data_IF_826293196088
#
_entry.id   IF_826293196088
#
_cell.length_a   1.000
_cell.length_b   1.000
_cell.length_c   1.000
_cell.angle_alpha   90.00
_cell.angle_beta   90.00
_cell.angle_gamma   90.00
#
_symmetry.space_group_name_H-M   'P 1'
#
loop_
_entity.id
_entity.type
_entity.pdbx_description
1 polymer ?
#
# COMPACT_ATOMS: atom_id res chain seq x y z
N UNK A 1 -27.85 -17.72 1.39
CA UNK A 1 -27.13 -17.39 1.75
C UNK A 1 -25.53 -16.62 0.78
N UNK A 2 -24.93 -15.61 0.96
CA UNK A 2 -23.74 -15.59 0.44
C UNK A 2 -22.57 -15.57 1.53
N UNK A 3 -21.09 -16.10 0.79
CA UNK A 3 -20.36 -15.38 1.65
C UNK A 3 -19.10 -14.46 1.17
N UNK A 4 -18.33 -14.23 1.71
CA UNK A 4 -17.49 -13.20 1.09
C UNK A 4 -16.09 -14.07 1.29
N UNK A 5 -14.66 -13.44 0.88
CA UNK A 5 -13.25 -13.67 0.71
C UNK A 5 -12.99 -12.25 0.93
N UNK A 6 -13.05 -12.02 2.37
CA UNK A 6 -12.35 -10.31 2.30
C UNK A 6 -11.05 -10.40 2.89
N UNK A 7 -9.97 -9.69 2.45
CA UNK A 7 -8.67 -9.68 2.26
C UNK A 7 -7.94 -8.75 3.45
N UNK A 8 -8.36 -8.80 4.62
CA UNK A 8 -8.36 -8.66 6.23
C UNK A 8 -8.06 -9.64 7.15
N UNK A 9 -7.77 -9.57 8.30
CA UNK A 9 -7.97 -10.16 9.60
C UNK A 9 -9.17 -9.23 10.79
N UNK A 10 -10.67 -9.82 9.68
CA UNK A 10 -11.25 -9.27 10.33
C UNK A 10 -11.70 -9.39 11.90
N UNK A 11 -11.93 -8.31 12.58
CA UNK A 11 -12.99 -7.52 12.60
C UNK A 11 -12.03 -5.88 11.84
N UNK A 12 -10.62 -6.03 11.92
CA UNK A 12 -9.56 -4.89 11.50
C UNK A 12 -10.12 -5.03 9.85
N UNK A 13 -9.55 -3.34 9.35
CA UNK A 13 -10.06 -3.40 7.73
C UNK A 13 -10.86 -3.92 6.87
N UNK A 14 -12.39 -3.61 7.72
CA UNK A 14 -13.80 -3.83 7.02
C UNK A 14 -13.81 -2.34 5.71
N UNK A 15 -14.62 -3.34 5.00
CA UNK A 15 -14.39 -1.78 3.55
C UNK A 15 -13.53 -2.15 2.50
N UNK A 16 -13.25 -1.02 1.56
CA UNK A 16 -12.88 -1.19 0.18
C UNK A 16 -11.69 -1.50 0.00
N UNK A 17 -10.59 -1.56 0.67
CA UNK A 17 -9.06 -0.87 0.47
C UNK A 17 -8.14 -1.70 1.57
N UNK A 18 -8.70 -2.66 1.90
CA UNK A 18 -7.97 -3.74 3.37
C UNK A 18 -6.57 -3.44 3.19
N UNK A 19 -5.79 -4.22 2.22
CA UNK A 19 -4.82 -4.76 2.23
C UNK A 19 -3.80 -3.10 1.74
N UNK A 20 -4.01 -2.22 1.05
CA UNK A 20 -3.15 -1.15 0.98
C UNK A 20 -3.44 -0.23 2.31
N UNK A 21 -4.66 -0.68 3.22
CA UNK A 21 -4.52 0.19 4.45
C UNK A 21 -3.84 -0.25 5.67
N UNK A 22 -3.52 -1.85 5.47
CA UNK A 22 -2.73 -2.51 6.39
C UNK A 22 -1.20 -1.88 6.14
N UNK A 23 -1.06 -2.37 4.29
CA UNK A 23 0.55 -1.22 4.23
C UNK A 23 0.47 -0.04 4.65
N UNK A 24 -0.35 0.93 4.72
CA UNK A 24 -0.26 2.06 4.83
C UNK A 24 0.05 2.33 6.92
N UNK A 25 -0.87 2.13 7.42
CA UNK A 25 -0.77 1.90 9.05
C UNK A 25 0.68 1.12 9.02
N UNK A 26 1.01 0.09 8.22
CA UNK A 26 2.30 -0.32 8.92
C UNK A 26 2.29 -1.61 9.44
N UNK A 27 1.00 -2.12 9.09
CA UNK A 27 0.67 -3.68 9.79
C UNK A 27 1.76 -4.84 9.50
N UNK A 28 2.30 -5.17 10.83
CA UNK A 28 2.89 -6.62 10.09
C UNK A 28 2.66 -7.66 9.94
N UNK A 29 1.69 -8.10 10.07
CA UNK A 29 0.73 -8.66 10.01
C UNK A 29 -0.82 -8.26 8.98
N UNK A 30 -1.27 -9.53 7.93
CA UNK A 30 -2.78 -9.54 7.65
C UNK A 30 -3.07 -10.63 7.16
N UNK A 31 -4.41 -11.03 6.30
CA UNK A 31 -4.45 -12.38 5.97
C UNK A 31 -5.70 -12.14 5.84
N UNK A 32 -6.62 -13.41 5.60
CA UNK A 32 -7.71 -13.13 4.56
C UNK A 32 -8.92 -13.51 5.63
N UNK A 33 -10.00 -13.31 5.64
CA UNK A 33 -11.21 -13.95 6.28
C UNK A 33 -12.29 -13.88 5.75
N UNK A 34 -12.99 -16.08 6.30
CA UNK A 34 -14.09 -16.04 5.00
C UNK A 34 -15.21 -15.88 5.89
N UNK A 35 -16.60 -15.00 5.30
CA UNK A 35 -17.12 -14.59 6.19
C UNK A 35 -18.42 -14.73 5.59
N UNK A 36 -19.89 -14.90 6.44
CA UNK A 36 -21.11 -15.17 5.97
C UNK A 36 -21.66 -13.41 5.79
N UNK A 37 -21.88 -12.78 4.45
CA UNK A 37 -22.61 -11.49 4.43
C UNK A 37 -23.90 -10.72 5.37
N UNK A 38 -24.18 -9.89 5.88
CA UNK A 38 -24.98 -9.24 6.52
C UNK A 38 -25.22 -8.88 5.64
N UNK A 39 -26.23 -7.23 6.25
CA UNK A 39 -26.64 -6.32 5.88
C UNK A 39 -25.68 -5.24 6.03
N UNK A 40 -24.39 -5.28 7.23
CA UNK A 40 -23.40 -4.08 7.28
C UNK A 40 -22.62 -4.54 6.31
N UNK A 41 -21.23 -3.63 6.54
CA UNK A 41 -20.12 -3.30 5.30
C UNK A 41 -18.88 -4.20 6.23
N UNK A 42 -19.19 -5.45 5.69
CA UNK A 42 -18.31 -6.42 6.37
C UNK A 42 -18.33 -6.87 7.72
N UNK A 43 -19.83 -6.76 8.22
CA UNK A 43 -20.00 -6.80 9.82
C UNK A 43 -20.32 -7.96 10.13
N UNK A 44 -20.98 -9.48 8.87
CA UNK A 44 -21.05 -10.59 9.46
C UNK A 44 -20.00 -11.59 9.54
N UNK A 45 -20.71 -12.54 10.67
CA UNK A 45 -19.82 -13.16 11.32
C UNK A 45 -18.51 -14.33 10.49
N UNK A 46 -17.42 -14.26 10.66
CA UNK A 46 -16.71 -14.75 10.56
C UNK A 46 -16.32 -16.49 10.77
N UNK A 47 -16.04 -17.29 10.28
CA UNK A 47 -15.84 -18.46 9.89
C UNK A 47 -14.43 -19.41 9.45
N UNK A 48 -13.57 -18.37 8.85
CA UNK A 48 -11.97 -19.14 8.81
C UNK A 48 -11.17 -17.80 8.46
N UNK A 49 -10.31 -18.31 9.33
CA UNK A 49 -9.13 -17.02 9.10
C UNK A 49 -7.58 -17.68 8.51
N UNK A 50 -7.32 -16.89 7.79
CA UNK A 50 -5.55 -17.35 7.81
C UNK A 50 -4.48 -16.35 7.63
N UNK A 51 -3.54 -16.25 8.40
CA UNK A 51 -2.70 -15.06 8.78
C UNK A 51 -1.70 -14.91 8.29
N UNK A 52 -0.85 -14.14 7.73
CA UNK A 52 0.41 -13.81 7.07
C UNK A 52 1.19 -12.96 7.77
N UNK A 53 2.80 -12.49 7.81
CA UNK A 53 3.25 -11.81 7.82
C UNK A 53 2.92 -10.41 6.33
N UNK A 54 3.19 -9.77 6.21
CA UNK A 54 3.21 -8.35 5.28
C UNK A 54 4.94 -8.21 4.92
N UNK A 55 5.30 -8.81 3.55
CA UNK A 55 6.95 -8.64 3.28
C UNK A 55 6.93 -7.19 3.36
N UNK A 56 8.32 -6.44 3.64
CA UNK A 56 8.76 -4.87 3.30
C UNK A 56 8.86 -4.78 1.65
N UNK A 57 9.42 -6.17 0.64
CA UNK A 57 9.19 -5.34 -0.52
C UNK A 57 7.71 -5.78 -1.04
N UNK A 58 6.58 -6.00 -0.31
CA UNK A 58 5.16 -6.16 -1.01
C UNK A 58 4.58 -4.71 -1.50
N UNK A 59 3.69 -4.74 -2.55
CA UNK A 59 3.14 -3.75 -2.70
C UNK A 59 1.94 -4.41 -2.62
N UNK A 60 0.50 -3.39 -2.64
CA UNK A 60 -0.90 -3.79 -2.35
C UNK A 60 -0.83 -4.51 -3.97
N UNK A 61 -0.65 -4.64 -4.84
CA UNK A 61 -0.68 -5.57 -6.04
C UNK A 61 -0.07 -7.09 -5.62
N UNK A 62 1.24 -6.95 -5.21
CA UNK A 62 1.64 -8.36 -4.91
C UNK A 62 1.04 -9.17 -3.86
N UNK A 63 0.72 -7.85 -2.44
CA UNK A 63 0.44 -9.00 -2.15
C UNK A 63 -1.97 -9.61 -1.83
N UNK A 64 -2.33 -8.62 -2.68
CA UNK A 64 -3.40 -8.63 -3.32
C UNK A 64 -3.43 -10.13 -3.99
N UNK A 65 -2.69 -10.17 -4.22
CA UNK A 65 -2.50 -11.82 -5.80
C UNK A 65 -2.37 -13.07 -4.42
N UNK A 66 -1.22 -12.66 -3.99
CA UNK A 66 -0.78 -13.83 -3.08
C UNK A 66 -2.18 -14.43 -1.99
N UNK A 67 -2.53 -13.25 -1.74
CA UNK A 67 -4.13 -13.27 -0.77
C UNK A 67 -5.44 -14.26 -1.54
N UNK A 68 -5.28 -13.50 -2.72
CA UNK A 68 -6.23 -14.10 -3.98
C UNK A 68 -6.10 -16.10 -4.09
N UNK A 69 -5.07 -16.35 -3.99
CA UNK A 69 -4.36 -17.49 -4.09
C UNK A 69 -4.74 -18.08 -2.98
N UNK A 70 -4.03 -17.66 -1.77
CA UNK A 70 -4.26 -18.36 -0.23
C UNK A 70 -5.94 -18.65 -0.29
N UNK A 71 -6.60 -17.33 -0.47
CA UNK A 71 -8.04 -17.26 0.03
C UNK A 71 -8.99 -18.15 -0.62
N UNK A 72 -8.42 -18.45 -1.68
CA UNK A 72 -9.47 -19.09 -2.66
C UNK A 72 -9.05 -20.98 -2.57
N UNK A 73 -8.08 -21.15 -1.74
CA UNK A 73 -7.74 -22.34 -1.60
C UNK A 73 -8.61 -22.44 -0.22
N UNK A 74 -8.37 -21.75 0.70
CA UNK A 74 -9.14 -21.16 2.17
C UNK A 74 -10.69 -22.06 1.86
N UNK A 75 -11.05 -20.94 0.96
CA UNK A 75 -12.29 -21.21 0.33
C UNK A 75 -13.02 -22.35 0.08
N UNK A 76 -11.94 -23.38 -0.79
CA UNK A 76 -12.16 -23.95 -1.37
C UNK A 76 -12.14 -25.67 -0.23
N UNK A 77 -11.61 -25.41 0.78
CA UNK A 77 -11.65 -26.37 1.63
C UNK A 77 -12.67 -26.19 2.73
N UNK A 78 -13.13 -24.90 3.17
CA UNK A 78 -14.64 -24.72 4.11
C UNK A 78 -15.79 -24.83 3.38
N UNK A 79 -15.66 -25.15 1.91
CA UNK A 79 -16.95 -25.36 1.37
C UNK A 79 -18.07 -25.33 1.79
N UNK A 80 -17.40 -26.89 1.78
CA UNK A 80 -18.54 -28.06 2.19
C UNK A 80 -18.98 -28.12 3.77
N UNK A 81 -18.20 -28.15 4.51
CA UNK A 81 -18.44 -27.63 6.00
C UNK A 81 -19.51 -26.27 6.59
N UNK A 82 -19.34 -26.26 5.30
CA UNK A 82 -19.98 -24.48 5.47
C UNK A 82 -21.92 -24.89 4.97
N UNK A 83 -21.89 -25.26 4.02
CA UNK A 83 -22.86 -25.89 3.07
C UNK A 83 -23.51 -26.86 4.11
N UNK A 84 -23.06 -28.11 4.81
CA UNK A 84 -23.48 -29.01 5.26
C UNK A 84 -23.92 -28.49 7.19
N UNK A 85 -23.58 -27.10 7.10
CA UNK A 85 -24.10 -26.49 8.49
C UNK A 85 -22.80 -27.13 9.70
N UNK A 86 -21.97 -27.24 9.42
CA UNK A 86 -21.22 -28.04 10.64
C UNK A 86 -20.03 -26.97 11.10
N UNK A 87 -19.74 -25.95 10.28
CA UNK A 87 -18.80 -24.87 10.80
C UNK A 87 -19.43 -24.02 12.00
N UNK A 88 -19.25 -23.33 12.54
CA UNK A 88 -18.85 -22.42 13.53
C UNK A 88 -18.65 -21.36 13.13
N UNK A 89 -19.86 -20.26 13.39
CA UNK A 89 -20.08 -19.12 13.16
C UNK A 89 -19.16 -18.45 14.20
N UNK A 90 -18.20 -17.10 13.94
CA UNK A 90 -18.26 -16.75 15.20
C UNK A 90 -18.51 -14.81 14.59
N UNK A 91 -19.40 -14.18 15.35
CA UNK A 91 -19.48 -12.74 15.54
C UNK A 91 -18.04 -12.20 15.62
N UNK A 92 -17.97 -11.06 15.04
CA UNK A 92 -17.16 -9.95 15.01
C UNK A 92 -17.21 -8.89 16.03
N UNK A 93 -16.40 -8.86 16.80
CA UNK A 93 -16.11 -7.69 17.84
C UNK A 93 -16.08 -6.01 17.40
N UNK A 94 -16.96 -5.49 17.12
CA UNK A 94 -17.14 -4.31 16.95
C UNK A 94 -15.98 -3.19 17.55
N UNK A 95 -15.72 -3.15 18.68
CA UNK A 95 -14.90 -2.62 19.62
C UNK A 95 -13.40 -2.65 18.88
N UNK A 96 -12.71 -3.61 18.05
CA UNK A 96 -12.25 -3.83 17.45
C UNK A 96 -11.77 -3.53 16.08
N UNK A 97 -12.86 -3.39 15.31
CA UNK A 97 -12.96 -2.94 13.84
C UNK A 97 -12.48 -1.82 13.35
N UNK A 98 -11.82 -1.59 12.09
CA UNK A 98 -11.10 -0.39 11.53
C UNK A 98 -11.79 -0.34 10.13
N UNK A 99 -12.02 0.64 9.82
CA UNK A 99 -12.55 1.13 8.43
C UNK A 99 -11.49 1.18 7.40
N UNK A 100 -11.39 0.16 6.22
CA UNK A 100 -10.34 0.81 5.45
C UNK A 100 -11.03 1.15 3.96
N UNK A 101 -11.32 2.60 4.12
CA UNK A 101 -11.57 3.69 2.87
C UNK A 101 -11.09 3.32 1.70
N UNK A 102 -12.44 3.70 0.50
CA UNK A 102 -11.02 3.68 -0.63
C UNK A 102 -9.98 4.67 -0.70
N UNK A 103 -9.35 4.06 -1.78
CA UNK A 103 -7.84 4.64 -1.61
C UNK A 103 -8.10 6.43 -2.84
N UNK A 104 -7.74 7.46 -2.51
CA UNK A 104 -8.30 8.34 -3.00
C UNK A 104 -7.04 8.75 -4.19
N UNK A 105 -6.92 9.83 -5.04
CA UNK A 105 -5.60 10.11 -5.92
C UNK A 105 -5.05 10.85 -5.25
N UNK A 106 -5.61 12.06 -5.00
CA UNK A 106 -5.22 13.44 -3.76
C UNK A 106 -4.00 12.48 -2.23
N UNK A 107 -4.79 11.63 -2.21
CA UNK A 107 -4.63 10.70 -0.49
C UNK A 107 -2.64 10.15 -1.25
N UNK A 108 -2.50 10.09 -2.55
CA UNK A 108 -1.36 9.29 -3.02
C UNK A 108 -0.15 10.28 -2.97
N UNK A 109 -0.64 11.72 -2.83
CA UNK A 109 0.70 12.27 -2.79
C UNK A 109 1.48 12.09 -1.65
N UNK A 110 2.79 11.87 -1.92
CA UNK A 110 3.77 11.43 -1.36
C UNK A 110 4.24 12.70 -0.53
N UNK A 111 4.26 12.61 1.11
CA UNK A 111 4.57 13.80 2.17
C UNK A 111 6.28 13.36 2.38
N UNK A 112 6.83 14.31 1.78
CA UNK A 112 8.07 14.31 2.60
C UNK A 112 8.33 14.70 3.25
N UNK A 113 8.09 15.57 4.27
CA UNK A 113 8.19 15.34 6.07
C UNK A 113 7.81 14.39 6.89
N UNK A 114 7.19 13.12 6.00
CA UNK A 114 7.58 11.58 6.98
C UNK A 114 8.50 11.31 7.03
N UNK A 115 8.99 10.12 7.79
CA UNK A 115 10.31 9.41 7.81
C UNK A 115 9.88 8.37 7.11
N UNK A 116 11.42 7.52 6.83
CA UNK A 116 11.43 6.66 5.18
C UNK A 116 10.70 5.46 5.48
N UNK A 117 10.02 4.89 6.52
CA UNK A 117 9.19 4.03 6.61
C UNK A 117 7.91 4.38 6.42
N UNK A 118 7.21 5.55 6.45
CA UNK A 118 6.30 5.50 5.99
C UNK A 118 6.40 6.29 4.42
N UNK A 119 7.13 6.60 4.08
CA UNK A 119 7.47 7.32 2.70
C UNK A 119 7.05 5.89 1.96
N UNK A 120 8.05 4.55 2.28
CA UNK A 120 8.54 3.28 1.53
C UNK A 120 7.09 2.68 1.59
N UNK A 121 6.44 2.59 2.61
CA UNK A 121 4.56 1.73 3.02
C UNK A 121 3.67 2.96 1.91
N UNK A 122 3.76 4.08 1.99
CA UNK A 122 3.57 5.00 0.95
C UNK A 122 3.59 4.82 -0.04
N UNK A 123 4.65 4.12 -1.01
CA UNK A 123 5.23 3.88 -2.70
C UNK A 123 4.76 2.70 -2.59
N UNK A 124 4.48 1.41 -1.59
CA UNK A 124 3.90 0.38 -1.56
C UNK A 124 2.86 0.50 -1.85
N UNK A 125 2.06 1.08 -0.94
CA UNK A 125 0.38 0.92 -0.67
C UNK A 125 -1.11 1.39 -2.25
N UNK A 126 0.13 2.26 -2.90
CA UNK A 126 -0.69 2.86 -3.93
C UNK A 126 -0.21 2.40 -4.79
N UNK A 127 0.91 1.64 -5.37
CA UNK A 127 1.15 0.67 -6.31
C UNK A 127 0.21 -0.97 -6.28
N UNK A 128 -0.56 -1.05 -7.29
CA UNK A 128 -0.30 -0.61 -8.97
C UNK A 128 -1.07 0.83 -8.29
N UNK A 129 -2.61 0.68 -8.35
CA UNK A 129 -3.31 2.21 -8.31
C UNK A 129 -3.65 2.55 -6.88
N UNK A 130 -3.64 4.20 -7.14
CA UNK A 130 -3.57 5.50 -7.96
C UNK A 130 -2.16 5.28 -8.58
N UNK A 131 -1.23 4.88 -7.84
CA UNK A 131 0.53 5.35 -7.79
C UNK A 131 0.68 6.69 -6.95
N UNK A 132 1.43 6.48 -6.01
CA UNK A 132 2.13 7.59 -5.23
C UNK A 132 2.98 8.47 -6.04
N UNK A 133 2.92 9.80 -6.10
CA UNK A 133 3.27 10.29 -6.97
C UNK A 133 4.04 12.16 -5.79
N UNK A 134 4.34 12.68 -6.89
CA UNK A 134 5.27 13.87 -6.44
C UNK A 134 4.48 15.25 -7.21
N UNK A 135 4.46 16.29 -6.87
CA UNK A 135 5.28 17.19 -7.56
C UNK A 135 6.86 17.99 -8.25
N UNK A 136 6.76 17.76 -9.35
CA UNK A 136 8.63 18.24 -9.43
C UNK A 136 8.47 19.50 -10.65
N UNK A 137 9.12 20.80 -10.33
CA UNK A 137 8.74 21.84 -11.25
C UNK A 137 7.51 21.92 -11.82
N UNK A 138 6.22 21.73 -10.82
CA UNK A 138 4.56 21.84 -11.87
C UNK A 138 4.24 20.15 -12.37
N UNK A 139 5.52 19.21 -12.60
CA UNK A 139 5.09 18.14 -12.82
C UNK A 139 4.41 17.21 -12.47
N UNK A 140 3.48 16.08 -12.45
CA UNK A 140 3.41 14.91 -11.89
C UNK A 140 4.21 14.12 -11.82
N UNK A 141 5.04 13.55 -11.40
CA UNK A 141 6.23 12.56 -11.70
C UNK A 141 5.74 10.98 -10.06
N UNK A 142 5.22 10.11 -10.95
CA UNK A 142 4.62 8.87 -9.60
C UNK A 142 5.71 8.03 -9.60
N UNK A 143 5.70 7.36 -8.35
CA UNK A 143 6.89 6.47 -7.50
C UNK A 143 6.35 5.10 -7.46
N UNK A 144 6.58 4.49 -8.49
CA UNK A 144 6.62 3.00 -8.38
C UNK A 144 7.09 1.98 -7.22
N UNK A 145 8.65 2.46 -7.38
CA UNK A 145 9.87 1.64 -6.06
C UNK A 145 10.81 2.70 -6.02
N UNK A 146 10.93 2.12 -4.77
CA UNK A 146 11.59 3.08 -3.49
C UNK A 146 12.64 2.24 -3.00
N UNK A 147 13.67 2.72 -2.25
CA UNK A 147 14.52 2.19 -1.03
C UNK A 147 15.05 3.20 -0.43
N UNK A 148 15.49 2.81 0.83
CA UNK A 148 16.50 3.63 1.80
C UNK A 148 17.83 3.64 1.00
N UNK A 149 18.36 4.90 1.30
CA UNK A 149 19.83 5.33 0.41
C UNK A 149 20.54 5.26 1.84
N UNK A 150 21.79 5.42 1.57
CA UNK A 150 22.89 5.43 2.53
C UNK A 150 22.92 6.82 2.30
N UNK A 151 22.89 8.18 1.87
CA UNK A 151 23.13 9.18 1.61
C UNK A 151 22.18 9.77 2.34
N UNK A 152 22.48 11.30 2.66
CA UNK A 152 21.76 12.12 3.47
C UNK A 152 21.29 13.55 2.51
N UNK A 153 20.17 13.79 1.71
CA UNK A 153 19.24 14.82 1.15
C UNK A 153 18.69 15.24 2.20
N UNK A 154 19.20 16.83 2.38
CA UNK A 154 17.97 17.76 3.08
C UNK A 154 16.49 17.22 2.70
N UNK A 155 15.34 17.22 3.92
CA UNK A 155 14.31 17.08 3.74
C UNK A 155 13.71 18.05 2.74
N UNK A 156 12.95 17.45 2.10
CA UNK A 156 11.91 18.30 1.31
C UNK A 156 12.69 18.56 0.44
N UNK A 157 14.05 18.16 -0.33
CA UNK A 157 14.98 18.29 -1.17
C UNK A 157 14.95 17.27 -1.74
N UNK A 158 14.77 17.09 -3.33
CA UNK A 158 15.27 16.23 -4.48
C UNK A 158 16.45 16.57 -5.11
N UNK A 159 17.51 15.13 -5.47
CA UNK A 159 18.89 15.15 -5.60
C UNK A 159 19.19 13.96 -6.63
N UNK A 160 19.92 15.07 -7.48
CA UNK A 160 20.11 14.50 -8.85
C UNK A 160 21.49 13.78 -9.47
N UNK A 161 22.32 14.75 -8.31
CA UNK A 161 23.95 14.99 -8.74
C UNK A 161 24.50 14.08 -8.84
N UNK A 162 24.03 12.78 -8.12
CA UNK A 162 24.79 11.39 -8.04
C UNK A 162 24.44 10.74 -9.52
N UNK A 163 23.08 11.03 -9.83
CA UNK A 163 22.60 10.22 -10.95
C UNK A 163 22.02 9.43 -10.38
N UNK A 164 21.65 9.48 -9.56
CA UNK A 164 20.63 8.72 -8.90
C UNK A 164 19.49 9.85 -8.50
N UNK A 165 17.85 9.35 -8.32
CA UNK A 165 17.03 10.11 -7.81
C UNK A 165 16.62 10.09 -6.30
N UNK A 166 16.84 10.38 -5.50
CA UNK A 166 17.21 11.04 -4.04
C UNK A 166 16.92 11.90 -3.63
N UNK A 167 15.39 11.71 -2.84
CA UNK A 167 14.40 11.88 -1.99
C UNK A 167 14.64 12.11 -0.33
N UNK A 168 15.21 13.33 0.04
CA UNK A 168 15.69 14.07 1.46
C UNK A 168 14.09 13.82 1.91
N UNK A 169 13.82 12.95 3.19
CA UNK A 169 12.77 13.18 4.12
C UNK A 169 13.13 13.49 5.65
N UNK A 170 12.35 13.16 6.26
CA UNK A 170 12.47 13.78 7.86
C UNK A 170 13.78 13.08 8.74
N UNK A 171 13.87 12.05 8.25
CA UNK A 171 14.64 11.09 9.09
C UNK A 171 15.64 10.47 8.04
N UNK A 172 16.23 10.68 6.73
CA UNK A 172 17.13 10.08 5.76
C UNK A 172 17.01 10.49 4.50
N UNK A 173 16.75 9.80 3.81
CA UNK A 173 16.86 9.65 2.38
C UNK A 173 16.39 8.44 1.60
N UNK A 174 15.60 8.52 0.69
CA UNK A 174 14.94 7.87 -0.01
C UNK A 174 15.78 7.85 -1.27
N UNK A 175 16.11 6.45 -2.62
CA UNK A 175 16.00 6.46 -3.92
C UNK A 175 15.18 6.01 -4.27
N UNK A 176 14.31 6.60 -5.39
CA UNK A 176 13.21 6.36 -6.33
C UNK A 176 13.89 5.86 -7.53
N UNK A 177 13.86 4.33 -7.08
CA UNK A 177 14.43 3.23 -8.16
C UNK A 177 13.29 3.17 -9.24
N UNK A 178 12.09 3.51 -9.62
CA UNK A 178 11.35 3.55 -10.86
C UNK A 178 10.00 4.61 -10.36
N UNK A 179 10.10 5.73 -11.53
CA UNK A 179 8.99 6.38 -11.54
C UNK A 179 8.44 6.51 -13.16
N UNK A 180 7.76 7.47 -13.08
CA UNK A 180 6.52 7.81 -14.09
C UNK A 180 6.23 9.34 -14.72
N UNK A 181 7.19 9.81 -15.07
CA UNK A 181 6.80 11.26 -15.56
C UNK A 181 5.39 11.32 -15.92
N UNK A 182 4.92 11.99 -16.54
CA UNK A 182 3.21 12.41 -16.99
C UNK A 182 3.47 11.98 -18.73
N UNK A 183 2.72 10.91 -19.02
CA UNK A 183 2.42 10.57 -20.20
C UNK A 183 3.52 10.17 -21.03
N UNK A 184 4.42 9.30 -19.92
CA UNK A 184 5.79 8.52 -20.14
C UNK A 184 5.42 7.29 -19.87
N UNK A 185 6.16 6.15 -19.95
CA UNK A 185 6.39 5.18 -19.48
C UNK A 185 7.06 4.58 -18.43
N UNK A 186 7.35 4.12 -17.37
CA UNK A 186 7.52 3.80 -16.27
C UNK A 186 9.34 3.40 -16.63
N UNK A 187 9.92 4.12 -15.69
CA UNK A 187 11.46 4.44 -16.02
C UNK A 187 12.45 4.22 -14.92
N UNK A 188 13.67 3.79 -14.73
CA UNK A 188 14.60 4.01 -14.09
C UNK A 188 14.69 5.33 -13.40
N UNK A 189 14.86 5.53 -11.88
CA UNK A 189 14.74 6.74 -11.31
C UNK A 189 16.12 7.14 -11.89
N UNK A 190 17.12 6.77 -12.27
CA UNK A 190 18.41 7.19 -12.75
C UNK A 190 18.37 7.53 -14.41
N UNK A 191 17.21 7.05 -14.68
CA UNK A 191 17.08 7.11 -16.15
C UNK A 191 16.60 8.78 -16.11
N UNK A 192 15.43 9.20 -15.48
CA UNK A 192 14.46 10.11 -15.02
C UNK A 192 15.36 11.16 -14.97
N UNK A 193 16.44 11.19 -13.39
CA UNK A 193 17.53 12.01 -13.14
C UNK A 193 18.84 12.70 -14.28
N UNK A 194 18.98 11.54 -15.48
CA UNK A 194 19.76 12.11 -16.25
C UNK A 194 19.10 13.16 -17.64
N UNK A 195 17.40 13.01 -17.13
CA UNK A 195 16.93 13.79 -18.21
C UNK A 195 16.80 15.34 -17.74
N UNK A 196 16.90 15.59 -16.38
CA UNK A 196 16.16 16.81 -15.85
C UNK A 196 17.33 17.67 -16.10
N UNK A 197 17.18 19.04 -16.04
CA UNK A 197 18.10 20.08 -16.18
C UNK A 197 18.52 20.74 -15.02
N UNK A 198 18.55 20.23 -13.57
CA UNK A 198 18.85 20.89 -12.37
C UNK A 198 19.42 19.37 -11.68
N UNK A 199 20.38 20.02 -10.23
CA UNK A 199 21.16 19.03 -9.59
C UNK A 199 20.53 18.79 -8.33
N UNK A 200 19.78 19.72 -8.17
CA UNK A 200 19.12 19.64 -6.63
C UNK A 200 17.77 20.42 -6.89
N UNK A 201 16.77 20.81 -6.36
CA UNK A 201 15.98 21.61 -5.87
C UNK A 201 14.79 20.97 -4.62
N UNK A 202 14.45 22.31 -4.11
CA UNK A 202 13.39 21.88 -2.87
C UNK A 202 12.05 21.98 -3.51
N UNK A 203 11.44 20.92 -2.65
CA UNK A 203 9.74 20.36 -3.22
C UNK A 203 8.63 21.46 -2.75
N UNK A 204 8.87 21.98 -1.54
CA UNK A 204 8.32 22.84 -0.80
C UNK A 204 8.59 24.24 -1.59
N UNK A 205 8.06 25.27 -2.42
CA UNK A 205 8.16 26.24 -2.66
C UNK A 205 8.39 27.50 -1.28
N UNK A 206 9.15 28.02 -0.86
CA UNK A 206 9.38 28.93 -0.49
C UNK A 206 8.30 29.83 -0.58
N UNK A 207 7.08 30.07 -0.08
CA UNK A 207 5.72 31.02 -0.21
C UNK A 207 6.77 32.82 0.17
#
# INVERSE_FOLDING_TARGET
GFVNLHFSLLPRWRGAAPVARAILAGDEHTGVSLMQLDSGLDTGPVFATWRTEIARSETTGTLTARLAGVGAALLASQLQDYVDGSIQLMDQVDEYATIAGKLETPEARLDHRVDRDTALSHVRAFNPSPGAWMDVEGERIKVWKATRAPVQVPAGSLDVSSGAALLGLSDGTIELLEVQPGGKRRMRGAEWARGVTWESIPLDKAD
#
